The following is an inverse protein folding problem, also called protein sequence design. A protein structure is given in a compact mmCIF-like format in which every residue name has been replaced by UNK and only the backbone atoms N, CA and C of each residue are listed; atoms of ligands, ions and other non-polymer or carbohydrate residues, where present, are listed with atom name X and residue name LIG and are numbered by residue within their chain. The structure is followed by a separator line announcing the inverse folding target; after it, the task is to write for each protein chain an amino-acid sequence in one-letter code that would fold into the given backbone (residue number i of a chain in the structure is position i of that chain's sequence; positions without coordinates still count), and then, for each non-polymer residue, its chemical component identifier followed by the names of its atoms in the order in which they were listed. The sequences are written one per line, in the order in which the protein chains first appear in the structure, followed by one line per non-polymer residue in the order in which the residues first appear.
data_IF_475214273629
#
_entry.id   IF_475214273629
#
_cell.length_a   1.000
_cell.length_b   1.000
_cell.length_c   1.000
_cell.angle_alpha   90.00
_cell.angle_beta   90.00
_cell.angle_gamma   90.00
#
_symmetry.space_group_name_H-M   'P 1'
#
loop_
_entity.id
_entity.type
_entity.pdbx_description
1 polymer ?
#
# COMPACT_ATOMS: atom_id res chain seq x y z
N UNK A 1 23.49 27.59 -13.10
CA UNK A 1 22.93 26.47 -12.93
C UNK A 1 23.00 27.23 -11.05
N UNK A 2 22.12 28.15 -11.34
CA UNK A 2 21.73 28.78 -9.22
C UNK A 2 20.50 29.36 -9.38
N UNK A 3 19.58 30.00 -10.77
CA UNK A 3 18.76 31.01 -11.08
C UNK A 3 17.90 30.25 -11.67
N UNK A 4 17.81 29.10 -11.61
CA UNK A 4 16.25 28.57 -12.35
C UNK A 4 15.18 27.93 -10.69
N UNK A 5 16.06 28.16 -9.80
CA UNK A 5 15.06 28.10 -8.55
C UNK A 5 13.90 28.74 -8.15
N UNK A 6 14.01 29.89 -8.78
CA UNK A 6 13.43 30.92 -8.35
C UNK A 6 11.71 31.02 -9.33
N UNK A 7 11.83 30.62 -10.25
CA UNK A 7 10.85 30.85 -11.38
C UNK A 7 9.76 29.38 -11.52
N UNK A 8 9.72 28.86 -10.73
CA UNK A 8 8.59 27.73 -10.09
C UNK A 8 7.68 28.21 -8.51
N UNK A 9 7.07 28.79 -8.68
CA UNK A 9 6.56 29.77 -7.77
C UNK A 9 5.23 28.54 -7.29
N UNK A 10 5.47 26.89 -7.67
CA UNK A 10 4.48 25.90 -7.35
C UNK A 10 5.22 25.02 -6.23
N UNK A 11 5.41 25.06 -4.67
CA UNK A 11 5.22 24.51 -3.55
C UNK A 11 4.19 23.45 -3.58
N UNK A 12 5.45 22.47 -3.97
CA UNK A 12 4.53 21.08 -3.90
C UNK A 12 3.87 20.96 -2.71
N UNK A 13 4.57 20.82 -1.69
CA UNK A 13 3.64 21.10 0.15
C UNK A 13 2.71 21.97 -0.18
N UNK A 14 2.21 22.35 -0.50
CA UNK A 14 1.23 23.84 -0.81
C UNK A 14 0.05 23.20 -1.72
N UNK A 15 0.74 22.68 -2.45
CA UNK A 15 -0.02 21.05 -3.62
C UNK A 15 -1.02 20.81 -2.95
N UNK A 16 -0.29 19.26 -2.00
CA UNK A 16 -1.03 18.44 -1.58
C UNK A 16 -1.54 18.83 0.14
N UNK A 17 -1.00 20.20 0.84
CA UNK A 17 -2.16 20.92 1.88
C UNK A 17 -1.56 19.89 3.21
N UNK A 18 -2.14 20.47 4.10
CA UNK A 18 -1.52 19.31 5.49
C UNK A 18 -2.32 17.94 5.45
N UNK A 19 -2.35 17.66 3.96
CA UNK A 19 -2.79 16.15 4.28
C UNK A 19 -1.78 15.19 5.13
N UNK A 20 -2.05 14.44 6.07
CA UNK A 20 -0.94 13.85 6.90
C UNK A 20 -1.28 12.33 6.11
N UNK A 21 -2.35 11.92 5.33
CA UNK A 21 -2.94 10.57 5.16
C UNK A 21 -3.39 10.53 3.27
N UNK A 22 -2.14 9.83 2.63
CA UNK A 22 -2.37 10.13 0.89
C UNK A 22 -3.51 9.24 0.37
N UNK A 23 -3.98 7.78 1.37
CA UNK A 23 -4.56 7.17 1.48
C UNK A 23 -5.09 6.10 2.41
N UNK A 24 -6.39 6.89 3.01
CA UNK A 24 -7.24 6.17 4.25
C UNK A 24 -6.97 4.67 4.19
N UNK A 25 -7.21 3.76 5.54
CA UNK A 25 -7.02 2.74 6.06
C UNK A 25 -8.55 2.56 6.09
N UNK A 26 -9.18 1.22 5.35
CA UNK A 26 -10.55 0.79 5.06
C UNK A 26 -10.31 -0.86 5.30
N UNK A 27 -11.93 -1.40 5.29
CA UNK A 27 -12.27 -2.61 5.29
C UNK A 27 -11.76 -2.60 3.58
N UNK A 28 -12.25 -1.79 2.96
CA UNK A 28 -12.27 -1.91 1.47
C UNK A 28 -10.93 -1.98 1.38
N UNK A 29 -9.84 -1.24 1.79
CA UNK A 29 -8.39 -1.18 1.51
C UNK A 29 -7.41 -2.71 2.30
N UNK A 30 -8.38 -3.79 2.46
CA UNK A 30 -7.45 -5.34 2.38
C UNK A 30 -7.73 -6.05 1.25
N UNK A 31 -5.92 -6.47 1.26
CA UNK A 31 -5.11 -7.27 0.11
C UNK A 31 -5.37 -8.63 0.72
N UNK A 32 -5.85 -9.49 -0.05
CA UNK A 32 -5.97 -10.87 0.40
C UNK A 32 -5.38 -11.96 0.04
N UNK A 33 -4.77 -12.90 0.26
CA UNK A 33 -3.75 -13.34 0.30
C UNK A 33 -3.70 -14.68 0.34
N UNK A 34 -3.73 -15.99 -0.31
CA UNK A 34 -4.38 -17.68 -0.52
C UNK A 34 -2.59 -18.14 0.55
N UNK A 35 -2.71 -19.17 1.74
CA UNK A 35 -1.93 -19.73 2.41
C UNK A 35 -1.80 -20.86 1.70
N UNK A 36 -0.67 -21.69 1.32
CA UNK A 36 -0.74 -23.02 0.74
C UNK A 36 0.12 -23.57 1.52
N UNK A 37 0.11 -24.61 2.12
CA UNK A 37 1.43 -25.63 2.65
C UNK A 37 1.64 -27.02 1.48
N UNK A 38 2.99 -27.07 1.76
CA UNK A 38 3.40 -28.81 1.69
C UNK A 38 2.34 -29.53 2.27
N UNK A 39 2.04 -30.86 1.53
CA UNK A 39 1.63 -31.71 1.41
C UNK A 39 1.56 -32.27 3.40
N UNK A 40 2.67 -32.50 3.81
CA UNK A 40 2.04 -33.15 5.47
C UNK A 40 2.60 -32.00 6.19
N UNK A 41 2.12 -31.10 5.89
CA UNK A 41 1.95 -29.73 7.10
C UNK A 41 1.10 -30.09 7.53
N UNK A 42 1.60 -29.88 8.87
CA UNK A 42 0.56 -29.69 10.23
C UNK A 42 0.64 -28.41 10.68
N UNK A 43 -0.43 -27.84 10.03
CA UNK A 43 -0.79 -26.43 10.61
C UNK A 43 -1.79 -26.38 11.72
N UNK A 44 -1.65 -25.84 12.97
CA UNK A 44 -3.03 -25.32 13.72
C UNK A 44 -3.15 -23.79 13.57
N UNK A 45 -4.22 -23.42 12.93
CA UNK A 45 -4.43 -22.16 13.01
C UNK A 45 -4.52 -21.11 14.10
N UNK A 46 -5.41 -22.08 15.63
CA UNK A 46 -5.77 -21.04 16.47
C UNK A 46 -4.12 -20.86 17.46
N UNK A 47 -3.63 -21.97 17.52
CA UNK A 47 -2.37 -21.72 18.14
C UNK A 47 -1.42 -20.80 17.27
N UNK A 48 -1.31 -21.22 16.07
CA UNK A 48 -0.36 -20.42 15.59
C UNK A 48 -0.95 -18.93 15.64
N UNK A 49 -1.94 -17.95 15.62
CA UNK A 49 -2.27 -16.40 15.91
C UNK A 49 -2.31 -16.53 17.35
N UNK A 50 -2.64 -17.12 18.27
CA UNK A 50 -2.02 -16.92 19.62
C UNK A 50 -0.67 -16.69 19.86
N UNK A 51 0.43 -17.58 19.35
CA UNK A 51 1.93 -17.73 19.52
C UNK A 51 2.28 -16.35 18.97
N UNK A 52 1.37 -16.12 17.66
CA UNK A 52 2.17 -14.70 16.94
C UNK A 52 1.64 -13.44 17.67
N UNK A 53 1.00 -13.54 18.32
CA UNK A 53 0.13 -12.06 19.19
C UNK A 53 0.85 -11.08 19.30
N UNK A 54 1.82 -11.57 20.16
CA UNK A 54 2.73 -10.51 21.24
C UNK A 54 4.27 -10.13 20.59
N UNK A 55 3.91 -11.26 19.96
CA UNK A 55 5.69 -11.05 19.12
C UNK A 55 6.35 -9.87 18.61
N UNK A 56 7.63 -9.57 19.28
CA UNK A 56 8.78 -8.99 19.20
C UNK A 56 8.37 -7.62 17.91
N UNK A 57 8.67 -8.62 16.77
CA UNK A 57 8.94 -7.87 15.35
C UNK A 57 7.25 -7.27 15.00
N UNK A 58 6.32 -7.48 15.81
CA UNK A 58 5.02 -7.01 15.14
C UNK A 58 4.36 -8.46 14.55
N UNK A 59 3.01 -8.52 15.17
CA UNK A 59 2.35 -9.70 14.90
C UNK A 59 2.03 -10.11 13.17
N UNK A 60 1.62 -9.05 12.48
CA UNK A 60 1.60 -9.46 10.95
C UNK A 60 3.38 -10.22 10.76
N UNK A 61 4.01 -9.18 11.06
CA UNK A 61 5.71 -9.82 10.55
C UNK A 61 6.15 -10.82 10.88
N UNK A 62 5.71 -11.31 11.99
CA UNK A 62 5.97 -12.64 12.72
C UNK A 62 5.30 -13.72 12.08
N UNK A 63 3.84 -13.48 11.76
CA UNK A 63 3.03 -14.43 11.07
C UNK A 63 3.57 -14.78 9.83
N UNK A 64 3.57 -13.69 8.94
CA UNK A 64 4.36 -14.12 7.73
C UNK A 64 5.95 -14.54 7.40
N UNK A 65 6.92 -14.41 8.80
CA UNK A 65 8.04 -15.25 8.74
C UNK A 65 7.89 -16.49 8.93
N UNK A 66 7.23 -16.85 10.08
CA UNK A 66 6.70 -17.71 10.34
C UNK A 66 6.34 -18.83 9.75
N UNK A 67 5.39 -18.17 9.14
CA UNK A 67 4.50 -19.09 7.92
C UNK A 67 5.41 -19.48 6.50
N UNK A 68 6.12 -18.54 6.33
CA UNK A 68 7.18 -19.07 5.30
C UNK A 68 8.35 -19.94 5.84
N UNK A 69 8.93 -19.49 6.92
CA UNK A 69 10.40 -20.14 7.39
C UNK A 69 10.18 -21.39 8.06
N UNK A 70 9.17 -21.45 9.51
CA UNK A 70 8.97 -22.80 9.84
C UNK A 70 7.81 -23.88 9.29
N UNK A 71 7.06 -23.25 8.34
CA UNK A 71 6.24 -24.43 7.92
C UNK A 71 6.26 -24.43 7.05
N UNK A 72 6.93 -23.55 5.83
CA UNK A 72 7.46 -23.83 4.34
C UNK A 72 5.93 -23.20 3.61
N UNK A 73 5.02 -22.42 4.20
CA UNK A 73 3.99 -22.01 3.26
C UNK A 73 4.62 -21.23 2.14
N UNK A 74 3.89 -20.81 1.05
CA UNK A 74 3.58 -20.40 -0.25
C UNK A 74 2.34 -19.11 0.23
N UNK A 75 3.00 -17.75 0.40
CA UNK A 75 1.94 -16.80 0.44
C UNK A 75 1.22 -15.80 -1.07
N UNK A 76 0.51 -16.04 -1.22
CA UNK A 76 0.05 -15.58 -2.78
C UNK A 76 -1.18 -13.97 -2.55
N UNK A 77 -0.62 -13.27 -3.50
CA UNK A 77 -1.36 -12.71 -3.36
C UNK A 77 -3.00 -13.13 -4.11
N UNK A 78 -4.19 -12.78 -3.88
CA UNK A 78 -5.50 -13.27 -4.74
C UNK A 78 -6.55 -12.28 -4.72
N UNK A 79 -6.27 -11.46 -4.21
CA UNK A 79 -7.21 -10.16 -4.86
C UNK A 79 -7.65 -9.24 -3.65
N UNK A 80 -8.41 -8.03 -4.25
CA UNK A 80 -8.49 -7.04 -3.03
C UNK A 80 -10.27 -7.20 -2.31
N UNK A 81 -9.96 -6.95 -1.26
CA UNK A 81 -11.55 -7.11 -0.49
C UNK A 81 -12.61 -6.25 -0.90
N UNK A 82 -12.46 -4.81 -1.27
CA UNK A 82 -13.75 -4.31 -2.10
C UNK A 82 -13.14 -4.31 -4.12
N UNK A 83 -14.50 -4.87 -4.44
CA UNK A 83 -14.39 -4.90 -5.58
C UNK A 83 -14.67 -3.75 -6.30
N UNK A 84 -14.84 -3.25 -5.73
CA UNK A 84 -14.75 -1.36 -6.39
C UNK A 84 -12.78 -0.71 -6.64
N UNK A 85 -12.57 -0.75 -5.64
CA UNK A 85 -11.38 -0.75 -5.44
C UNK A 85 -10.68 -1.92 -5.93
N UNK A 86 -10.41 -2.82 -6.62
CA UNK A 86 -10.18 -3.30 -7.37
C UNK A 86 -10.05 -2.84 -8.55
N UNK A 87 -11.26 -2.94 -9.11
CA UNK A 87 -11.46 -1.83 -10.27
C UNK A 87 -10.92 -0.41 -10.71
N UNK A 88 -10.82 0.11 -9.52
CA UNK A 88 -10.21 1.52 -9.74
C UNK A 88 -8.32 1.36 -9.48
N UNK A 89 -7.80 -0.17 -9.12
CA UNK A 89 -6.51 -0.33 -9.40
C UNK A 89 -6.26 -0.61 -10.67
N UNK A 90 -7.54 -1.40 -11.35
CA UNK A 90 -7.30 -1.95 -12.86
C UNK A 90 -7.17 -0.79 -14.04
N UNK A 91 -8.11 0.54 -12.99
CA UNK A 91 -7.81 1.66 -14.27
C UNK A 91 -6.76 2.35 -14.31
N UNK A 92 -6.00 2.14 -13.03
CA UNK A 92 -4.54 2.83 -13.39
C UNK A 92 -3.84 1.83 -14.33
N UNK A 93 -3.65 0.73 -14.05
CA UNK A 93 -3.07 -0.45 -14.58
C UNK A 93 -3.53 -1.59 -14.65
N UNK A 94 -3.42 -2.63 -15.32
CA UNK A 94 -3.88 -3.98 -15.89
C UNK A 94 -3.21 -4.70 -14.59
N UNK A 95 -1.86 -4.68 -14.20
CA UNK A 95 -1.39 -5.38 -12.97
C UNK A 95 -0.88 -4.49 -11.77
N UNK A 96 -2.19 -3.74 -11.47
CA UNK A 96 -1.73 -2.74 -10.92
C UNK A 96 -2.01 -3.26 -9.20
N UNK A 97 -3.25 -4.25 -9.70
CA UNK A 97 -3.66 -5.12 -7.90
C UNK A 97 -2.74 -6.03 -7.19
N UNK A 98 -1.65 -6.53 -8.51
CA UNK A 98 -0.73 -7.52 -8.54
C UNK A 98 0.60 -6.93 -7.71
N UNK A 99 0.55 -5.59 -7.97
CA UNK A 99 1.76 -5.18 -7.99
C UNK A 99 1.90 -4.37 -6.79
N UNK A 100 0.77 -4.43 -6.13
CA UNK A 100 0.08 -3.60 -4.79
C UNK A 100 0.33 -4.42 -3.79
N UNK A 101 -0.16 -5.92 -4.05
CA UNK A 101 -0.53 -6.59 -3.64
C UNK A 101 1.28 -7.62 -3.01
N UNK A 102 2.05 -7.68 -4.05
CA UNK A 102 3.27 -8.26 -3.62
C UNK A 102 3.81 -6.79 -3.00
N UNK A 103 3.84 -5.50 -3.22
CA UNK A 103 4.40 -4.83 -2.30
C UNK A 103 4.03 -4.34 -0.67
N UNK A 104 2.83 -4.63 -0.83
CA UNK A 104 1.99 -4.89 0.77
C UNK A 104 2.42 -6.09 1.44
N UNK A 105 3.04 -6.60 0.83
CA UNK A 105 3.87 -8.89 1.26
C UNK A 105 4.88 -7.99 1.67
N UNK A 106 5.56 -7.27 0.79
CA UNK A 106 6.94 -6.88 1.03
C UNK A 106 7.40 -6.18 2.12
N UNK A 107 6.80 -5.15 2.66
CA UNK A 107 6.77 -4.21 3.43
C UNK A 107 6.68 -4.97 4.49
N UNK A 108 6.22 -6.37 5.29
CA UNK A 108 6.01 -7.18 6.34
C UNK A 108 7.03 -8.33 5.93
N UNK A 109 7.77 -8.32 4.62
CA UNK A 109 8.46 -9.84 4.49
C UNK A 109 10.12 -9.24 4.61
N UNK A 110 9.95 -7.85 4.70
CA UNK A 110 11.17 -7.25 4.93
C UNK A 110 11.50 -5.97 5.78
N UNK A 111 10.43 -6.28 6.99
CA UNK A 111 10.03 -4.78 7.41
C UNK A 111 10.51 -3.34 7.02
N UNK A 112 10.40 -2.89 5.77
CA UNK A 112 9.87 -2.14 4.94
C UNK A 112 9.10 -0.81 5.65
N UNK A 113 9.11 0.66 5.56
CA UNK A 113 8.30 1.30 5.83
C UNK A 113 8.10 2.32 4.99
N UNK A 114 8.91 2.77 4.32
CA UNK A 114 8.87 3.94 3.42
C UNK A 114 8.06 2.90 2.01
N UNK A 115 7.32 3.75 0.96
CA UNK A 115 7.11 3.56 -0.45
C UNK A 115 8.38 3.24 -1.46
N UNK A 116 9.32 3.82 -1.01
CA UNK A 116 10.23 4.04 -2.24
C UNK A 116 11.66 2.79 -1.63
N UNK A 117 11.02 2.33 -0.41
CA UNK A 117 12.27 1.10 -0.11
C UNK A 117 11.41 -0.22 -0.49
N UNK A 118 10.20 -0.17 -0.48
CA UNK A 118 9.71 -1.36 -0.60
C UNK A 118 9.75 -1.39 -2.72
N UNK A 119 9.41 -0.23 -2.97
CA UNK A 119 9.68 0.28 -4.63
C UNK A 119 11.03 -0.30 -4.92
N UNK A 120 12.11 -0.10 -4.58
CA UNK A 120 13.76 -0.56 -4.90
C UNK A 120 13.27 -2.30 -4.48
N UNK A 121 12.58 -3.13 -3.23
CA UNK A 121 12.74 -4.38 -2.97
C UNK A 121 12.02 -5.17 -4.09
N UNK A 122 10.94 -4.40 -5.09
CA UNK A 122 10.21 -5.34 -5.92
C UNK A 122 11.10 -4.90 -7.14
N UNK A 123 12.07 -4.05 -7.47
CA UNK A 123 12.67 -4.07 -8.53
C UNK A 123 14.13 -5.07 -8.66
N UNK A 124 14.42 -5.43 -7.41
CA UNK A 124 14.99 -6.61 -6.43
C UNK A 124 14.84 -7.80 -7.49
N UNK A 125 13.37 -8.05 -6.40
CA UNK A 125 12.76 -9.44 -6.89
C UNK A 125 11.96 -9.55 -7.94
N UNK A 126 11.34 -8.65 -8.58
CA UNK A 126 10.79 -8.37 -9.88
C UNK A 126 9.79 -9.92 -9.48
N UNK A 127 8.18 -9.58 -8.59
CA UNK A 127 7.94 -10.71 -8.02
C UNK A 127 6.90 -10.69 -9.68
N UNK A 128 6.65 -9.55 -10.58
CA UNK A 128 5.62 -10.16 -11.71
C UNK A 128 6.87 -10.56 -12.68
N UNK A 129 7.70 -10.61 -12.93
CA UNK A 129 8.79 -11.43 -13.66
C UNK A 129 8.82 -10.13 -14.96
N UNK A 130 8.96 -9.12 -14.94
CA UNK A 130 9.12 -8.20 -15.97
C UNK A 130 10.62 -8.33 -17.05
N UNK A 131 10.53 -8.16 -17.86
CA UNK A 131 11.79 -8.13 -18.89
C UNK A 131 12.24 -6.91 -18.70
N UNK A 132 13.43 -6.82 -18.06
CA UNK A 132 14.21 -5.66 -17.46
C UNK A 132 15.91 -5.57 -18.13
N UNK A 133 15.42 -6.30 -19.46
CA UNK A 133 16.42 -6.00 -20.12
C UNK A 133 17.16 -4.91 -20.87
N UNK A 134 15.97 -3.59 -20.99
CA UNK A 134 16.20 -2.18 -21.29
C UNK A 134 16.20 -1.37 -20.11
N UNK A 135 16.15 -1.49 -19.09
CA UNK A 135 16.57 -0.24 -18.24
C UNK A 135 15.30 -0.06 -17.86
N UNK A 136 13.87 -0.14 -18.12
CA UNK A 136 12.46 0.40 -18.07
C UNK A 136 12.26 0.20 -16.59
N UNK A 137 11.68 1.15 -15.68
CA UNK A 137 11.59 1.09 -14.32
C UNK A 137 9.71 1.32 -13.50
N UNK A 138 9.92 -0.49 -14.29
CA UNK A 138 8.17 -0.83 -14.07
C UNK A 138 7.51 -0.43 -13.42
N UNK A 139 8.02 -1.22 -11.95
CA UNK A 139 7.47 -0.89 -10.35
C UNK A 139 7.80 0.79 -9.63
N UNK A 140 9.10 1.02 -9.94
CA UNK A 140 8.43 3.03 -9.87
C UNK A 140 7.45 3.31 -10.68
N UNK A 141 7.37 3.19 -11.69
CA UNK A 141 6.67 4.12 -12.60
C UNK A 141 5.07 3.55 -12.13
N UNK A 142 4.58 2.45 -12.02
CA UNK A 142 2.99 1.66 -11.71
C UNK A 142 3.33 2.36 -10.27
N UNK A 143 3.68 2.59 -9.47
CA UNK A 143 3.57 3.07 -8.14
C UNK A 143 3.26 4.38 -8.05
N UNK A 144 4.23 4.92 -8.56
CA UNK A 144 4.18 6.70 -9.16
C UNK A 144 2.59 6.98 -9.59
N UNK A 145 1.97 6.30 -10.49
CA UNK A 145 1.08 6.44 -10.88
C UNK A 145 -0.21 5.85 -9.96
N UNK A 146 -0.31 5.08 -9.15
CA UNK A 146 -0.87 4.81 -7.86
C UNK A 146 -0.91 6.16 -6.92
N UNK A 147 0.24 6.39 -6.68
CA UNK A 147 0.52 7.69 -5.25
C UNK A 147 -0.06 8.86 -5.95
N UNK A 148 -0.07 9.29 -7.31
CA UNK A 148 -1.05 9.96 -8.58
C UNK A 148 -2.79 10.05 -8.09
N UNK A 149 -2.67 8.44 -8.43
CA UNK A 149 -4.53 8.80 -8.16
C UNK A 149 -5.00 9.04 -7.14
N UNK A 150 -4.30 8.32 -5.73
CA UNK A 150 -4.64 8.86 -4.28
C UNK A 150 -4.09 10.10 -4.36
N UNK A 151 -3.50 11.09 -4.82
CA UNK A 151 -3.16 12.34 -4.45
C UNK A 151 -4.37 12.97 -4.81
N UNK A 152 -5.10 12.71 -6.64
CA UNK A 152 -6.19 13.25 -6.57
C UNK A 152 -7.65 12.86 -6.51
N UNK A 153 -7.62 12.67 -5.18
CA UNK A 153 -9.04 11.95 -4.73
C UNK A 153 -9.31 10.77 -4.92
N UNK A 154 -8.45 9.75 -5.67
CA UNK A 154 -8.83 8.45 -5.67
C UNK A 154 -9.70 7.02 -3.99
N UNK A 155 -10.56 6.99 -4.52
CA UNK A 155 -10.67 6.23 -2.76
C UNK A 155 -11.14 5.16 -3.10
N UNK A 156 -11.63 4.07 -1.71
CA UNK A 156 -12.15 2.76 -2.32
C UNK A 156 -13.80 2.94 -2.40
N UNK A 157 -14.21 4.17 -2.61
CA UNK A 157 -16.06 3.75 -1.86
C UNK A 157 -16.78 4.21 -3.57
N UNK A 158 -15.71 5.09 -4.25
CA UNK A 158 -15.83 5.68 -5.83
C UNK A 158 -15.68 5.09 -6.03
N UNK A 159 -15.74 5.21 -8.12
CA UNK A 159 -15.58 4.76 -8.91
C UNK A 159 -14.45 5.35 -9.45
N UNK A 160 -13.52 5.29 -9.69
CA UNK A 160 -12.28 6.11 -10.18
C UNK A 160 -12.11 6.33 -11.52
N UNK A 161 -12.71 7.21 -12.76
CA UNK A 161 -12.85 7.48 -13.75
C UNK A 161 -11.17 7.65 -14.46
N UNK A 162 -10.59 8.14 -13.64
CA UNK A 162 -8.84 9.02 -14.52
C UNK A 162 -9.47 10.00 -14.38
N UNK A 163 -10.74 10.88 -14.64
CA UNK A 163 -11.05 12.41 -14.73
C UNK A 163 -10.34 12.83 -13.37
N UNK A 164 -9.69 13.82 -13.05
CA UNK A 164 -9.33 14.41 -12.28
C UNK A 164 -10.37 15.39 -12.14
N UNK A 165 -11.05 15.53 -11.18
CA UNK A 165 -11.98 16.73 -10.70
C UNK A 165 -10.99 17.74 -10.63
N UNK A 166 -10.88 18.42 -11.45
CA UNK A 166 -9.97 19.86 -11.71
C UNK A 166 -9.34 19.93 -9.88
N UNK A 167 -7.78 19.88 -9.89
CA UNK A 167 -7.67 20.26 -8.88
C UNK A 167 -8.04 21.47 -8.86
N UNK A 168 -9.06 22.41 -7.92
CA UNK A 168 -8.81 23.48 -7.55
C UNK A 168 -7.43 23.61 -7.08
N UNK A 169 -6.55 24.42 -7.63
CA UNK A 169 -5.76 24.50 -7.04
C UNK A 169 -5.44 25.92 -6.44
N UNK A 170 -6.18 25.50 -5.20
CA UNK A 170 -6.08 26.96 -4.43
C UNK A 170 -4.34 27.58 -4.34
N UNK A 171 -3.91 27.67 -5.11
CA UNK A 171 -2.64 28.74 -5.70
C UNK A 171 -3.59 29.74 -5.77
N UNK A 172 -3.71 30.83 -4.65
CA UNK A 172 -4.69 32.04 -4.35
C UNK A 172 -4.90 32.69 -5.92
N UNK A 173 -6.54 32.35 -5.97
CA UNK A 173 -7.16 33.02 -6.82
C UNK A 173 -7.27 34.37 -7.99
N UNK A 174 -6.12 34.67 -8.68
CA UNK A 174 -5.35 35.66 -9.35
C UNK A 174 -4.94 35.21 -10.78
N UNK A 175 -4.77 33.84 -10.84
CA UNK A 175 -3.88 33.66 -12.31
C UNK A 175 -4.94 32.70 -13.05
N UNK A 176 -5.74 33.04 -13.86
CA UNK A 176 -6.22 32.62 -14.89
C UNK A 176 -5.28 31.56 -15.68
N UNK A 177 -4.76 30.65 -16.00
CA UNK A 177 -3.55 29.20 -16.26
C UNK A 177 -2.90 29.01 -15.57
N UNK A 178 -3.21 28.61 -14.67
CA UNK A 178 -1.94 27.59 -14.31
C UNK A 178 -2.08 25.98 -15.00
N UNK A 179 -1.49 26.10 -15.80
CA UNK A 179 -0.87 25.18 -16.63
C UNK A 179 0.20 23.88 -15.21
N UNK A 180 -0.46 23.27 -15.05
CA UNK A 180 0.73 21.92 -14.59
C UNK A 180 1.94 21.93 -15.54
N UNK A 181 3.06 22.17 -15.52
CA UNK A 181 3.82 21.74 -16.59
C UNK A 181 4.44 20.58 -16.19
N UNK A 182 4.33 19.90 -17.06
CA UNK A 182 5.01 18.29 -16.98
C UNK A 182 6.33 17.77 -16.25
N UNK A 183 7.27 19.20 -16.51
CA UNK A 183 8.41 19.38 -15.27
C UNK A 183 7.82 19.13 -13.53
N UNK A 184 6.71 20.18 -13.71
CA UNK A 184 6.29 19.84 -12.13
C UNK A 184 5.63 18.70 -12.28
N UNK A 185 5.30 18.16 -12.71
CA UNK A 185 4.53 16.50 -12.50
C UNK A 185 5.61 15.48 -12.25
N UNK A 186 6.57 15.40 -12.85
CA UNK A 186 7.87 14.79 -12.38
C UNK A 186 8.63 15.05 -11.34
N UNK A 187 8.65 16.42 -10.64
CA UNK A 187 8.52 16.53 -9.75
C UNK A 187 7.78 16.40 -8.44
N UNK A 188 6.32 16.44 -8.60
CA UNK A 188 5.47 16.16 -7.83
C UNK A 188 5.64 14.64 -7.78
N UNK A 189 5.76 13.62 -8.85
CA UNK A 189 5.52 12.31 -8.71
C UNK A 189 7.24 11.79 -7.89
N UNK A 190 7.97 12.41 -7.96
CA UNK A 190 9.08 11.91 -7.14
C UNK A 190 9.08 12.50 -5.64
N UNK A 191 8.33 13.37 -5.76
CA UNK A 191 8.17 13.94 -3.95
C UNK A 191 7.22 12.87 -3.12
N UNK A 192 6.24 12.40 -4.22
CA UNK A 192 5.01 11.66 -3.37
C UNK A 192 6.14 10.42 -3.10
N UNK A 193 6.72 9.71 -4.19
CA UNK A 193 7.28 8.20 -3.93
C UNK A 193 8.64 8.66 -2.98
N UNK A 194 8.98 9.91 -2.69
CA UNK A 194 9.83 10.15 -1.20
C UNK A 194 9.65 10.63 0.36
N UNK A 195 8.08 10.81 0.26
CA UNK A 195 7.48 11.74 1.24
C UNK A 195 6.36 10.60 1.51
N UNK A 196 6.06 9.32 0.84
CA UNK A 196 4.94 8.29 1.24
C UNK A 196 5.37 7.12 2.15
N UNK A 197 5.06 6.65 2.89
CA UNK A 197 4.93 5.58 3.82
C UNK A 197 4.04 4.83 3.94
N UNK A 198 4.21 3.19 4.52
CA UNK A 198 3.11 2.50 4.53
C UNK A 198 2.54 2.09 5.84
N UNK A 199 1.71 3.35 6.78
CA UNK A 199 1.57 2.77 8.12
C UNK A 199 0.38 1.15 8.67
N UNK A 200 0.77 0.88 9.48
CA UNK A 200 -0.33 -0.11 10.30
C UNK A 200 -0.95 0.55 10.94
N UNK A 201 -2.61 0.18 10.03
CA UNK A 201 -3.89 0.81 11.13
C UNK A 201 -4.02 -0.43 12.44
N UNK A 202 -5.07 -0.06 13.05
CA UNK A 202 -5.49 -0.68 13.74
C UNK A 202 -5.63 -2.43 13.52
N UNK A 203 -5.69 -3.58 14.10
CA UNK A 203 -5.96 -5.19 13.10
C UNK A 203 -7.11 -5.12 13.52
N UNK A 204 -7.85 -4.56 14.65
CA UNK A 204 -9.33 -4.99 15.00
C UNK A 204 -9.10 -6.78 15.90
N UNK A 205 -8.47 -7.06 16.22
CA UNK A 205 -8.18 -8.53 16.53
C UNK A 205 -7.90 -8.24 17.89
N UNK A 206 -8.93 -9.51 18.38
CA UNK A 206 -9.42 -10.06 19.70
C UNK A 206 -8.08 -10.24 20.69
N UNK A 207 -7.37 -9.44 21.90
CA UNK A 207 -6.53 -9.77 22.66
C UNK A 207 -6.41 -10.94 23.54
N UNK A 208 -8.05 -11.54 23.80
CA UNK A 208 -8.24 -12.66 24.13
C UNK A 208 -8.26 -13.81 23.40
N UNK A 209 -9.01 -13.25 22.50
CA UNK A 209 -9.12 -14.42 21.77
C UNK A 209 -8.09 -14.66 19.98
N UNK A 210 -7.11 -14.26 19.75
CA UNK A 210 -6.07 -14.22 18.92
C UNK A 210 -7.18 -14.69 17.87
N UNK A 211 -6.79 -14.38 16.13
CA UNK A 211 -7.69 -14.81 15.25
C UNK A 211 -8.87 -14.67 15.03
N UNK A 212 -9.74 -13.54 15.76
CA UNK A 212 -10.96 -13.21 16.05
C UNK A 212 -11.13 -11.80 16.08
N UNK A 213 -11.66 -10.85 15.50
CA UNK A 213 -12.52 -10.13 15.59
C UNK A 213 -12.55 -9.37 16.70
N UNK A 214 -12.50 -8.26 17.60
CA UNK A 214 -12.20 -8.40 18.69
C UNK A 214 -14.05 -7.21 19.05
N UNK A 215 -14.81 -7.93 19.78
CA UNK A 215 -16.13 -7.36 19.33
C UNK A 215 -16.05 -5.91 19.70
N UNK A 216 -15.42 -4.89 20.86
CA UNK A 216 -15.66 -3.59 20.72
C UNK A 216 -14.81 -2.51 20.04
N UNK A 217 -14.48 -3.62 18.72
CA UNK A 217 -14.33 -2.71 17.50
C UNK A 217 -14.72 -1.74 17.10
N UNK A 218 -14.34 -0.18 17.08
CA UNK A 218 -14.78 1.30 16.40
C UNK A 218 -14.84 0.97 15.58
N UNK A 219 -14.03 0.66 14.46
CA UNK A 219 -13.81 0.09 12.95
C UNK A 219 -13.71 -1.05 12.70
N UNK A 220 -13.74 -1.30 11.59
CA UNK A 220 -14.09 -2.66 10.85
C UNK A 220 -12.78 -3.45 9.89
N UNK A 221 -11.74 -2.50 10.15
CA UNK A 221 -10.30 -3.19 9.78
C UNK A 221 -10.57 -4.87 9.62
N UNK A 222 -10.44 -4.97 10.13
CA UNK A 222 -11.06 -7.05 10.30
C UNK A 222 -9.11 -7.53 9.69
N UNK A 223 -8.60 -7.67 10.21
CA UNK A 223 -7.17 -8.00 9.30
C UNK A 223 -5.89 -8.52 9.79
N UNK A 224 -4.98 -9.38 9.53
CA UNK A 224 -3.59 -9.34 10.28
C UNK A 224 -3.80 -10.26 10.58
N UNK A 225 -4.66 -11.65 10.55
CA UNK A 225 -4.68 -13.06 10.78
C UNK A 225 -4.96 -13.95 10.37
N UNK A 226 -4.24 -15.17 10.71
CA UNK A 226 -4.80 -16.17 9.48
C UNK A 226 -6.26 -16.44 9.68
N UNK A 227 -6.73 -16.83 8.44
CA UNK A 227 -8.30 -17.22 8.88
C UNK A 227 -8.20 -18.66 7.79
N UNK A 228 -9.39 -19.53 8.49
CA UNK A 228 -9.90 -20.74 7.09
C UNK A 228 -11.38 -19.64 6.88
N UNK A 229 -11.56 -20.06 4.84
CA UNK A 229 -12.97 -19.60 4.32
C UNK A 229 -12.69 -21.08 3.05
N UNK A 230 -13.65 -21.97 3.07
CA UNK A 230 -13.60 -23.19 2.14
C UNK A 230 -12.51 -23.79 1.98
N UNK A 231 -12.05 -24.07 3.32
CA UNK A 231 -11.49 -25.28 3.36
C UNK A 231 -9.98 -24.95 3.36
N UNK A 232 -9.82 -23.67 2.65
CA UNK A 232 -8.67 -23.25 3.16
C UNK A 232 -8.05 -22.28 3.45
N UNK A 233 -6.42 -21.50 3.77
CA UNK A 233 -5.98 -20.81 4.87
C UNK A 233 -5.67 -19.23 4.18
N UNK A 234 -5.57 -18.20 4.66
CA UNK A 234 -6.23 -17.04 4.04
C UNK A 234 -5.72 -16.14 5.33
N UNK A 235 -5.10 -14.63 4.92
CA UNK A 235 -4.56 -13.93 4.84
C UNK A 235 -4.82 -12.63 4.30
N UNK A 236 -5.54 -11.48 5.26
CA UNK A 236 -5.62 -10.23 4.75
C UNK A 236 -4.37 -9.05 5.07
N UNK A 237 -4.18 -7.90 4.56
CA UNK A 237 -3.12 -7.23 4.75
C UNK A 237 -3.85 -5.86 4.55
N UNK A 238 -3.56 -4.66 5.03
CA UNK A 238 -4.86 -3.57 4.98
C UNK A 238 -3.66 -2.38 4.69
N UNK A 239 -3.95 -1.25 2.92
CA UNK A 239 -3.31 -0.81 2.86
C UNK A 239 -3.48 0.50 3.38
N UNK A 240 -2.47 1.48 4.21
CA UNK A 240 -2.31 2.58 4.73
C UNK A 240 -1.43 3.54 3.95
N UNK A 241 -1.78 4.75 3.02
CA UNK A 241 -0.27 5.24 2.84
C UNK A 241 -0.51 6.72 3.51
N UNK A 242 0.83 7.30 3.80
CA UNK A 242 0.94 8.58 4.63
C UNK A 242 1.74 9.32 4.47
N UNK A 243 1.51 10.70 4.44
CA UNK A 243 3.30 11.63 4.13
C UNK A 243 3.94 11.95 5.52
N UNK A 244 5.04 12.28 5.21
CA UNK A 244 6.10 12.19 6.27
C UNK A 244 6.58 13.59 5.68
N UNK A 245 6.98 14.38 6.52
CA UNK A 245 8.05 15.17 6.16
C UNK A 245 9.37 15.02 6.27
N UNK A 246 10.24 15.96 5.33
CA UNK A 246 11.15 15.53 4.27
C UNK A 246 11.89 16.26 4.90
N UNK A 247 11.59 17.80 5.26
CA UNK A 247 12.50 18.94 6.00
C UNK A 247 13.27 18.60 7.61
N UNK A 248 12.42 17.45 7.50
CA UNK A 248 13.01 17.06 9.28
C UNK A 248 14.32 16.12 9.14
N UNK A 249 15.51 16.56 8.37
CA UNK A 249 17.08 15.76 7.78
C UNK A 249 17.63 16.99 8.17
#
# INVERSE_FOLDING_TARGET
MKELDQASGLNIKSMIGEIATLFNAGKGTNFIYNITFPSNTHFDMEAFNKETYNAKEGKITARIFRLENEYGATIKFSGVQSPKFYQNLLMIDMGMPTVMGEMLLAKYRHKLNTVRRCVEKLNETNPLHFNLSHGQPFYESKIMRFLQACAMGMTTEDAWTGVYDAIECKAKANAPGACYHIYEQNRFLNYLLDSTYFEQPATNEDASHPGHVRPSAKKDFNYGWVYVEGGQYWLKLNLQVRMRDLSAK
#
